data_IF_329113877476
#
_entry.id   IF_329113877476
#
_cell.length_a   1.000
_cell.length_b   1.000
_cell.length_c   1.000
_cell.angle_alpha   90.00
_cell.angle_beta   90.00
_cell.angle_gamma   90.00
#
_symmetry.space_group_name_H-M   'P 1'
#
loop_
_entity.id
_entity.type
_entity.pdbx_description
1 polymer ?
#
# COMPACT_ATOMS: atom_id res chain seq x y z
N UNK A 1 16.91 -31.94 -14.26
CA UNK A 1 17.29 -30.63 -14.56
C UNK A 1 16.62 -29.45 -15.51
N UNK A 2 16.24 -28.57 -15.21
CA UNK A 2 15.89 -27.03 -16.21
C UNK A 2 16.92 -26.83 -17.21
N UNK A 3 17.04 -26.68 -18.12
CA UNK A 3 17.82 -25.90 -18.98
C UNK A 3 17.54 -24.47 -18.53
N UNK A 4 18.48 -23.59 -19.03
CA UNK A 4 18.05 -21.95 -18.63
C UNK A 4 17.13 -21.53 -19.20
N UNK A 5 16.61 -22.23 -20.48
CA UNK A 5 15.33 -21.42 -21.32
C UNK A 5 14.19 -21.85 -20.73
N UNK A 6 14.25 -23.25 -20.00
CA UNK A 6 13.06 -23.52 -19.68
C UNK A 6 13.27 -22.76 -18.07
N UNK A 7 13.83 -22.55 -17.24
CA UNK A 7 14.20 -22.06 -15.94
C UNK A 7 13.58 -20.21 -15.92
N UNK A 8 13.91 -19.78 -17.19
CA UNK A 8 13.70 -18.22 -17.23
C UNK A 8 11.92 -18.25 -17.88
N UNK A 9 11.52 -18.94 -18.39
CA UNK A 9 10.16 -19.22 -18.80
C UNK A 9 9.49 -19.57 -17.64
N UNK A 10 9.61 -20.75 -16.40
CA UNK A 10 9.38 -21.04 -15.75
C UNK A 10 8.57 -19.73 -14.61
N UNK A 11 9.96 -18.79 -14.27
CA UNK A 11 10.02 -17.72 -13.99
C UNK A 11 9.14 -16.33 -14.46
N UNK A 12 9.23 -16.13 -15.66
CA UNK A 12 8.67 -15.49 -16.12
C UNK A 12 7.11 -15.65 -15.85
N UNK A 13 6.48 -16.74 -16.01
CA UNK A 13 4.97 -16.96 -15.69
C UNK A 13 4.66 -17.12 -14.21
N UNK A 14 5.45 -17.48 -13.31
CA UNK A 14 5.39 -16.91 -11.92
C UNK A 14 4.97 -15.59 -11.82
N UNK A 15 5.87 -14.70 -12.47
CA UNK A 15 5.87 -13.32 -12.19
C UNK A 15 5.36 -12.40 -12.99
N UNK A 16 5.29 -12.65 -14.25
CA UNK A 16 4.25 -11.60 -15.39
C UNK A 16 2.98 -11.63 -14.91
N UNK A 17 1.70 -11.76 -14.20
CA UNK A 17 0.76 -11.30 -14.14
C UNK A 17 0.69 -10.52 -12.80
N UNK A 18 1.76 -10.77 -11.60
CA UNK A 18 1.67 -9.85 -10.72
C UNK A 18 2.49 -9.05 -10.78
N UNK A 19 3.83 -8.69 -11.46
CA UNK A 19 3.99 -7.45 -12.09
C UNK A 19 3.12 -6.53 -13.20
N UNK A 20 2.43 -7.29 -14.27
CA UNK A 20 1.42 -6.64 -14.43
C UNK A 20 0.53 -5.90 -14.07
N UNK A 21 0.27 -6.55 -12.70
CA UNK A 21 -0.74 -5.88 -11.89
C UNK A 21 -0.70 -4.45 -11.08
N UNK A 22 0.05 -4.88 -10.55
CA UNK A 22 1.44 -3.72 -10.03
C UNK A 22 1.53 -2.62 -11.05
N UNK A 23 1.81 -2.97 -12.03
CA UNK A 23 2.03 -1.60 -13.34
C UNK A 23 1.07 -1.21 -13.74
N UNK A 24 -0.15 -2.20 -13.95
CA UNK A 24 -1.88 -1.30 -13.75
C UNK A 24 -2.16 -0.59 -13.00
N UNK A 25 -1.96 -1.07 -11.20
CA UNK A 25 -2.46 -0.05 -10.34
C UNK A 25 -1.15 0.67 -10.15
N UNK A 26 -0.10 0.73 -10.46
CA UNK A 26 0.28 2.26 -10.40
C UNK A 26 0.78 3.24 -11.66
N UNK A 27 -0.31 2.75 -12.64
CA UNK A 27 -0.83 3.16 -13.83
C UNK A 27 -2.37 4.62 -13.76
N UNK A 28 -2.80 3.52 -12.55
CA UNK A 28 -3.91 4.60 -11.48
C UNK A 28 -3.36 5.66 -10.78
N UNK A 29 -3.91 5.98 -9.81
CA UNK A 29 -2.89 6.33 -8.61
C UNK A 29 -2.16 5.79 -7.68
N UNK A 30 -2.38 3.84 -7.39
CA UNK A 30 -1.43 3.37 -6.88
C UNK A 30 -1.35 3.73 -5.56
N UNK A 31 0.11 4.21 -4.36
CA UNK A 31 -0.58 4.34 -3.31
C UNK A 31 -0.84 5.91 -3.30
N UNK A 32 -0.95 6.52 -3.99
CA UNK A 32 -1.23 8.14 -3.97
C UNK A 32 -2.52 8.47 -3.89
N UNK A 33 -3.71 7.17 -4.07
CA UNK A 33 -4.70 7.74 -3.79
C UNK A 33 -5.42 8.43 -2.52
N UNK A 34 -4.60 7.92 -1.24
CA UNK A 34 -4.65 8.30 0.12
C UNK A 34 -4.42 10.40 0.03
N UNK A 35 -3.19 10.29 -0.32
CA UNK A 35 -2.67 11.76 -0.06
C UNK A 35 -3.47 12.53 -1.76
N UNK A 36 -4.16 12.10 -2.57
CA UNK A 36 -5.12 12.95 -3.32
C UNK A 36 -6.55 12.79 -2.54
N UNK A 37 -7.13 12.13 -2.14
CA UNK A 37 -7.99 12.42 -1.17
C UNK A 37 -7.79 13.51 -0.20
N UNK A 38 -6.92 13.70 0.11
CA UNK A 38 -6.31 14.77 1.32
C UNK A 38 -6.19 15.71 1.08
N UNK A 39 -5.94 15.74 -0.77
CA UNK A 39 -5.26 17.09 -0.86
C UNK A 39 -6.81 17.71 -1.05
N UNK A 40 -7.92 16.56 -2.23
CA UNK A 40 -9.33 17.12 -2.16
C UNK A 40 -10.24 17.53 -0.94
N UNK A 41 -9.61 16.89 -0.01
CA UNK A 41 -10.42 17.47 1.04
C UNK A 41 -10.18 18.63 1.78
N UNK A 42 -8.90 19.09 1.54
CA UNK A 42 -8.36 20.35 2.30
C UNK A 42 -8.27 21.27 1.04
N UNK A 43 -8.50 21.16 0.35
CA UNK A 43 -7.91 22.16 -0.92
C UNK A 43 -5.92 22.44 -0.85
N UNK A 44 -5.17 21.91 -0.23
CA UNK A 44 -4.24 22.02 0.18
C UNK A 44 -3.92 22.95 1.39
N UNK A 45 -4.99 23.48 2.06
CA UNK A 45 -5.20 23.98 3.15
C UNK A 45 -4.64 23.24 4.69
N UNK A 46 -3.95 24.04 5.16
CA UNK A 46 -3.50 23.69 6.40
C UNK A 46 -4.15 23.13 7.80
N UNK A 47 -4.54 22.03 8.01
CA UNK A 47 -5.48 21.18 9.14
C UNK A 47 -4.19 20.76 10.48
N UNK A 48 -5.09 20.64 11.70
CA UNK A 48 -4.18 20.55 12.61
C UNK A 48 -4.63 18.82 13.38
N UNK A 49 -5.51 18.33 12.74
CA UNK A 49 -5.50 16.65 12.70
C UNK A 49 -5.81 16.23 11.64
N UNK A 50 -4.92 15.00 10.98
CA UNK A 50 -5.51 14.15 10.32
C UNK A 50 -7.14 13.20 10.25
N UNK A 51 -7.21 12.88 11.39
CA UNK A 51 -8.16 12.16 11.76
C UNK A 51 -9.66 12.99 11.26
N UNK A 52 -9.12 14.79 10.99
CA UNK A 52 -10.65 14.81 10.78
C UNK A 52 -10.66 15.31 9.37
N UNK A 53 -9.44 14.76 8.31
CA UNK A 53 -9.32 15.09 7.19
C UNK A 53 -9.93 13.38 6.35
N UNK A 54 -9.47 12.40 6.44
CA UNK A 54 -9.40 10.96 6.45
C UNK A 54 -8.81 10.44 7.90
N UNK A 55 -10.12 9.89 8.40
CA UNK A 55 -9.91 8.69 9.47
C UNK A 55 -9.22 7.62 9.35
N UNK A 56 -8.20 6.92 10.19
CA UNK A 56 -6.92 5.54 9.64
C UNK A 56 -7.96 4.74 8.97
N UNK A 57 -9.55 4.47 9.61
CA UNK A 57 -9.82 3.06 9.39
C UNK A 57 -10.60 3.24 7.89
N UNK A 58 -10.62 4.29 7.38
CA UNK A 58 -11.07 4.70 6.01
C UNK A 58 -9.68 4.71 5.19
N UNK A 59 -8.48 5.31 5.12
CA UNK A 59 -7.14 4.97 4.83
C UNK A 59 -6.86 3.78 4.66
N UNK A 60 -6.77 3.07 5.92
CA UNK A 60 -6.34 1.51 5.97
C UNK A 60 -7.06 0.56 4.93
N UNK A 61 -8.79 0.93 4.76
CA UNK A 61 -9.83 0.19 3.98
C UNK A 61 -9.27 0.40 2.60
N UNK A 62 -8.64 1.38 2.00
CA UNK A 62 -8.17 2.19 0.99
C UNK A 62 -6.64 1.50 0.21
N UNK A 63 -5.87 1.26 1.50
CA UNK A 63 -4.68 1.00 1.35
C UNK A 63 -3.92 -0.30 1.08
N UNK A 64 -5.53 -1.09 2.05
CA UNK A 64 -5.20 -2.36 2.15
C UNK A 64 -6.05 -3.11 0.82
N UNK A 65 -6.49 -2.49 -0.08
CA UNK A 65 -6.95 -3.05 -1.21
C UNK A 65 -6.05 -2.78 -2.53
N UNK A 66 -4.96 -1.92 -2.48
CA UNK A 66 -4.24 -1.77 -3.29
C UNK A 66 -3.06 -2.61 -2.57
N UNK A 67 -2.40 -3.41 -1.39
CA UNK A 67 -1.61 -3.58 -1.16
C UNK A 67 -1.89 -5.52 -1.52
N UNK A 68 -3.39 -5.46 -1.46
CA UNK A 68 -3.83 -6.87 -2.16
C UNK A 68 -3.85 -7.48 -3.84
N UNK A 69 -4.16 -6.03 -4.59
CA UNK A 69 -4.11 -6.05 -5.85
C UNK A 69 -2.62 -6.31 -6.20
N UNK A 70 -1.26 -5.62 -5.62
CA UNK A 70 -0.18 -5.36 -5.61
C UNK A 70 0.55 -6.85 -5.40
N UNK A 71 -0.39 -8.26 -4.48
CA UNK A 71 0.45 -9.24 -4.60
C UNK A 71 1.24 -8.94 -2.94
N UNK A 72 1.13 -7.29 -2.28
CA UNK A 72 1.98 -7.44 -1.00
C UNK A 72 1.24 -8.33 0.08
N UNK A 73 1.38 -9.45 0.93
CA UNK A 73 0.55 -9.41 2.32
C UNK A 73 1.17 -8.09 3.59
N UNK A 74 0.09 -7.53 3.96
CA UNK A 74 0.17 -6.55 4.95
C UNK A 74 0.50 -7.22 5.78
N UNK A 75 2.11 -6.67 6.87
CA UNK A 75 2.12 -7.88 8.29
C UNK A 75 0.88 -7.44 9.13
N UNK A 76 0.38 -8.35 9.59
CA UNK A 76 -0.11 -8.08 10.92
C UNK A 76 0.09 -7.23 12.07
N UNK A 77 -0.07 -5.67 11.89
CA UNK A 77 0.24 -5.29 12.79
C UNK A 77 -0.85 -5.40 14.35
N UNK A 78 -0.13 -6.41 15.12
CA UNK A 78 -0.36 -6.88 16.44
C UNK A 78 -0.48 -5.18 17.14
N UNK A 79 -1.52 -4.58 17.54
CA UNK A 79 -1.68 -3.20 18.16
C UNK A 79 -0.78 -2.93 19.66
N UNK A 80 -0.36 -4.39 20.09
CA UNK A 80 0.46 -4.84 21.32
C UNK A 80 1.99 -4.72 21.04
N UNK A 81 2.31 -4.87 19.65
CA UNK A 81 3.39 -5.59 19.39
C UNK A 81 4.41 -4.44 19.15
N UNK A 82 5.22 -3.69 20.08
CA UNK A 82 6.14 -2.53 19.51
C UNK A 82 7.25 -3.36 18.57
N UNK A 83 6.99 -2.84 17.34
CA UNK A 83 7.81 -2.61 16.29
C UNK A 83 9.25 -1.89 16.67
N UNK A 84 10.45 -2.28 15.95
CA UNK A 84 11.41 -1.44 15.97
C UNK A 84 10.68 -0.28 15.06
N UNK A 85 9.83 -0.52 13.96
CA UNK A 85 9.24 0.50 12.81
C UNK A 85 8.14 0.99 12.81
N UNK A 86 7.81 0.79 14.56
CA UNK A 86 7.17 1.89 14.84
C UNK A 86 6.49 3.36 14.17
N UNK A 87 5.08 3.36 14.20
CA UNK A 87 4.92 4.79 13.32
C UNK A 87 4.81 5.77 14.26
N UNK A 88 6.04 7.03 13.74
CA UNK A 88 5.69 7.87 15.04
C UNK A 88 4.76 8.55 14.93
N UNK A 89 3.53 8.87 14.35
CA UNK A 89 3.08 9.15 14.32
C UNK A 89 1.47 8.30 15.55
N UNK A 90 1.85 7.42 16.10
CA UNK A 90 1.26 6.58 17.14
C UNK A 90 2.32 7.12 18.60
N UNK A 91 2.24 8.90 18.80
CA UNK A 91 1.82 8.43 20.33
C UNK A 91 0.19 9.60 20.63
N UNK A 92 0.12 8.83 21.34
CA UNK A 92 -1.01 8.98 22.51
C UNK A 92 -0.80 10.47 22.97
N UNK A 93 -1.83 11.29 23.06
CA UNK A 93 -2.57 12.56 23.84
C UNK A 93 -3.96 12.39 24.79
#
# INVERSE_FOLDING_TARGET
MMTRREALKHYDTQRRETANRVVLANRGDGPEVVRRIVEERTAGQRFDDIEQVLPYAEADAIFSEYHRLAGMQRPQHDATQTSPFASVFIQSA
#
